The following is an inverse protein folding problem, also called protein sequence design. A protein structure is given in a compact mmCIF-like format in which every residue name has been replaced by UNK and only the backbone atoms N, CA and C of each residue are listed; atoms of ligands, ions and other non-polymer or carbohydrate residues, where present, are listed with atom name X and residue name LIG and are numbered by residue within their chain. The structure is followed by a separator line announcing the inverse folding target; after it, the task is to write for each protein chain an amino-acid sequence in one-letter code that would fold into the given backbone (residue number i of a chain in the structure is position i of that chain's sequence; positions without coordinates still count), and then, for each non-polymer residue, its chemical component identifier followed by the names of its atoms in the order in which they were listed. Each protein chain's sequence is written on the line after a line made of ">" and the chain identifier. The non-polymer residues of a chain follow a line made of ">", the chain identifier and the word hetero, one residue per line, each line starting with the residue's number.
data_IF_018531353695
#
_entry.id   IF_018531353695
#
_cell.length_a   1.000
_cell.length_b   1.000
_cell.length_c   1.000
_cell.angle_alpha   90.00
_cell.angle_beta   90.00
_cell.angle_gamma   90.00
#
_symmetry.space_group_name_H-M   'P 1'
#
loop_
_entity.id
_entity.type
_entity.pdbx_description
1 polymer ?
#
# COMPACT_ATOMS: atom_id res chain seq x y z
N UNK A 1 -19.10 29.92 8.81
CA UNK A 1 -18.26 29.40 10.00
C UNK A 1 -17.51 30.53 11.12
N UNK A 2 -17.90 30.27 12.46
CA UNK A 2 -16.79 31.57 13.13
C UNK A 2 -15.54 31.21 13.35
N UNK A 3 -14.84 31.87 13.56
CA UNK A 3 -13.18 31.78 13.93
C UNK A 3 -13.25 31.02 14.61
N UNK A 4 -14.09 30.83 15.69
CA UNK A 4 -13.76 29.66 16.68
C UNK A 4 -13.60 28.58 16.49
N UNK A 5 -14.82 28.36 15.85
CA UNK A 5 -15.34 26.67 14.88
C UNK A 5 -13.86 26.62 14.05
N UNK A 6 -13.81 27.42 13.31
CA UNK A 6 -12.24 27.35 12.40
C UNK A 6 -11.11 26.93 13.14
N UNK A 7 -11.01 27.43 14.32
CA UNK A 7 -9.92 26.48 15.26
C UNK A 7 -9.77 25.60 15.71
N UNK A 8 -11.19 25.45 16.08
CA UNK A 8 -11.30 23.78 16.82
C UNK A 8 -11.43 22.96 15.84
N UNK A 9 -11.76 23.36 14.57
CA UNK A 9 -11.92 22.27 14.08
C UNK A 9 -10.05 21.32 13.65
N UNK A 10 -9.71 23.06 13.31
CA UNK A 10 -7.95 22.70 12.52
C UNK A 10 -7.58 22.18 13.88
N UNK A 11 -7.85 22.37 15.15
CA UNK A 11 -7.07 21.83 16.53
C UNK A 11 -7.42 20.47 16.50
N UNK A 12 -8.63 19.68 16.11
CA UNK A 12 -9.03 18.59 16.50
C UNK A 12 -8.59 17.73 15.47
N UNK A 13 -8.28 18.50 14.18
CA UNK A 13 -7.77 17.97 12.89
C UNK A 13 -6.17 17.28 13.09
N UNK A 14 -5.31 18.71 13.20
CA UNK A 14 -3.77 18.31 13.19
C UNK A 14 -3.66 17.98 15.18
N UNK A 15 -4.89 17.71 15.91
CA UNK A 15 -4.19 17.16 17.15
C UNK A 15 -3.92 17.77 17.79
N UNK A 16 -3.49 19.43 17.49
CA UNK A 16 -2.49 20.71 18.39
C UNK A 16 -3.79 21.14 18.72
N UNK A 17 -3.30 21.49 19.89
CA UNK A 17 -4.28 22.60 21.09
C UNK A 17 -4.01 24.00 20.42
N UNK A 18 -5.05 24.81 19.64
CA UNK A 18 -5.15 26.04 19.74
C UNK A 18 -4.01 27.26 20.69
N UNK A 19 -3.23 27.85 20.22
CA UNK A 19 -2.25 29.07 20.97
C UNK A 19 -2.95 30.52 20.71
N UNK A 20 -3.49 30.71 21.72
CA UNK A 20 -3.40 32.08 21.45
C UNK A 20 -2.65 33.90 21.52
N UNK A 21 -2.65 33.94 20.37
CA UNK A 21 -1.76 34.95 20.03
C UNK A 21 -1.77 36.43 20.75
N UNK A 22 -2.87 37.02 21.48
CA UNK A 22 -2.99 38.20 22.21
C UNK A 22 -3.38 39.43 21.32
N UNK A 23 -3.14 40.73 22.13
CA UNK A 23 -3.47 41.60 21.57
C UNK A 23 -2.17 42.13 20.42
N UNK A 24 -2.01 43.11 19.90
CA UNK A 24 -3.15 43.73 18.99
C UNK A 24 -3.63 42.39 17.61
N UNK A 25 -3.27 41.61 17.82
CA UNK A 25 -3.78 40.81 16.54
C UNK A 25 -4.70 39.74 16.03
N UNK A 26 -5.66 39.34 17.92
CA UNK A 26 -6.33 38.48 18.17
C UNK A 26 -6.29 37.34 17.39
N UNK A 27 -4.79 36.77 17.02
CA UNK A 27 -4.85 35.70 16.03
C UNK A 27 -4.72 34.40 16.71
N UNK A 28 -5.31 33.32 16.45
CA UNK A 28 -4.80 32.01 16.83
C UNK A 28 -3.80 31.48 16.02
N UNK A 29 -2.91 30.61 16.26
CA UNK A 29 -1.75 29.58 16.21
C UNK A 29 -2.34 28.24 16.47
N UNK A 30 -2.22 27.51 15.37
CA UNK A 30 -2.60 26.25 15.46
C UNK A 30 -1.39 25.36 14.32
N UNK A 31 -0.61 24.90 14.86
CA UNK A 31 0.41 24.56 14.00
C UNK A 31 1.17 24.88 12.87
N UNK A 32 0.89 24.87 12.02
CA UNK A 32 1.56 26.00 11.17
C UNK A 32 0.47 26.47 10.25
N UNK A 33 -0.31 26.98 10.85
CA UNK A 33 -1.45 27.38 10.61
C UNK A 33 -1.63 28.45 11.59
N UNK A 34 -1.80 30.24 11.01
CA UNK A 34 -2.57 31.31 11.96
C UNK A 34 -3.84 31.63 11.18
N UNK A 35 -4.49 31.68 12.37
CA UNK A 35 -5.81 31.64 11.80
C UNK A 35 -5.99 33.67 12.41
N UNK A 36 -6.30 34.63 11.51
CA UNK A 36 -6.75 36.24 11.79
C UNK A 36 -7.86 36.01 12.68
N UNK A 37 -7.60 37.43 12.87
CA UNK A 37 -9.03 37.93 13.27
C UNK A 37 -10.15 37.92 12.92
N UNK A 38 -10.44 38.07 11.31
CA UNK A 38 -11.29 37.96 10.11
C UNK A 38 -11.70 36.30 10.21
N UNK A 39 -11.07 35.41 10.71
CA UNK A 39 -11.21 34.30 10.32
C UNK A 39 -10.22 33.15 9.31
N UNK A 40 -9.30 34.40 8.39
CA UNK A 40 -8.67 33.78 7.55
C UNK A 40 -7.50 32.98 7.96
N UNK A 41 -7.60 31.68 7.09
CA UNK A 41 -5.98 30.99 7.56
C UNK A 41 -5.14 31.01 6.52
N UNK A 42 -4.08 31.33 7.61
CA UNK A 42 -2.15 31.60 6.92
C UNK A 42 -1.25 30.57 6.88
N UNK A 43 -0.91 29.90 6.04
CA UNK A 43 0.09 29.38 6.14
C UNK A 43 1.49 29.86 6.42
N UNK A 44 2.77 29.13 7.22
CA UNK A 44 3.77 29.83 7.68
C UNK A 44 4.40 30.66 6.40
N UNK A 45 4.32 29.78 4.84
CA UNK A 45 4.51 30.75 3.74
C UNK A 45 4.14 32.67 3.74
N UNK A 46 3.00 32.66 4.64
CA UNK A 46 2.45 33.99 4.05
C UNK A 46 1.06 33.85 3.19
N UNK A 47 0.82 32.61 2.61
CA UNK A 47 -0.57 32.58 1.59
C UNK A 47 -1.68 31.97 2.69
N UNK A 48 -2.65 32.60 2.09
CA UNK A 48 -4.13 32.27 2.69
C UNK A 48 -4.78 31.26 1.96
N UNK A 49 -4.78 30.46 2.84
CA UNK A 49 -5.63 29.28 2.75
C UNK A 49 -6.83 29.01 3.09
N UNK A 50 -7.88 27.92 2.22
CA UNK A 50 -9.05 27.17 2.44
C UNK A 50 -9.47 26.31 3.66
N UNK A 51 -10.05 26.47 4.24
CA UNK A 51 -10.13 25.27 5.50
C UNK A 51 -10.17 23.73 4.72
N UNK A 52 -11.43 24.08 4.06
CA UNK A 52 -11.54 22.96 2.96
C UNK A 52 -10.23 22.09 2.25
N UNK A 53 -9.70 22.98 1.70
CA UNK A 53 -8.04 22.98 1.18
C UNK A 53 -7.46 22.55 1.97
N UNK A 54 -6.89 22.55 3.68
CA UNK A 54 -6.28 22.09 4.85
C UNK A 54 -6.54 21.12 5.14
N UNK A 55 -8.11 20.61 5.26
CA UNK A 55 -8.97 19.05 5.58
C UNK A 55 -8.52 18.32 4.73
N UNK A 56 -8.19 18.93 3.35
CA UNK A 56 -8.37 17.04 2.40
C UNK A 56 -6.51 17.76 1.52
N UNK A 57 -5.69 18.38 2.19
CA UNK A 57 -4.64 18.10 1.72
C UNK A 57 -3.43 17.33 2.89
N UNK A 58 -4.18 16.65 4.14
CA UNK A 58 -4.16 16.35 5.10
C UNK A 58 -4.43 15.00 5.31
N UNK A 59 -4.88 14.41 3.78
CA UNK A 59 -4.63 12.89 3.53
C UNK A 59 -3.84 12.19 3.72
N UNK A 60 -2.77 12.89 3.30
CA UNK A 60 -1.18 12.43 3.72
C UNK A 60 -0.40 12.89 5.01
N UNK A 61 -0.94 12.75 6.13
CA UNK A 61 0.69 12.22 6.84
C UNK A 61 -0.22 12.15 8.51
N UNK A 62 -1.19 11.15 8.66
CA UNK A 62 -0.97 10.15 9.43
C UNK A 62 0.14 9.69 10.67
N UNK A 63 0.20 10.15 11.80
CA UNK A 63 1.65 9.97 12.27
C UNK A 63 1.80 8.11 12.46
N UNK A 64 1.66 7.32 11.73
CA UNK A 64 2.29 6.35 11.43
C UNK A 64 3.74 6.32 11.81
N UNK A 65 4.15 5.53 12.59
CA UNK A 65 5.34 4.85 13.04
C UNK A 65 6.26 4.89 11.46
N UNK A 66 7.63 5.09 11.07
CA UNK A 66 7.83 4.87 9.85
C UNK A 66 7.83 3.19 9.47
N UNK A 67 6.85 2.34 9.62
CA UNK A 67 6.87 1.30 9.22
C UNK A 67 6.62 0.64 8.47
N UNK A 68 6.04 1.29 7.35
CA UNK A 68 5.57 0.91 5.68
C UNK A 68 6.71 1.26 4.93
N UNK A 69 7.06 1.27 3.54
CA UNK A 69 7.71 1.31 2.21
C UNK A 69 6.53 1.85 1.31
N UNK A 70 6.84 2.49 0.41
CA UNK A 70 6.39 2.88 -0.40
C UNK A 70 6.94 2.72 -1.38
N UNK A 71 6.41 1.71 -2.96
CA UNK A 71 7.02 1.50 -3.87
C UNK A 71 6.21 1.75 -5.37
N UNK A 72 6.69 2.90 -5.88
CA UNK A 72 5.95 3.06 -7.30
C UNK A 72 6.83 3.00 -8.28
N UNK A 73 5.93 2.31 -9.22
CA UNK A 73 6.65 1.87 -10.85
C UNK A 73 5.41 2.93 -11.58
N UNK A 74 6.34 2.97 -13.09
CA UNK A 74 5.20 3.42 -14.06
C UNK A 74 4.33 2.54 -14.38
N UNK A 75 2.64 3.46 -14.80
CA UNK A 75 1.55 2.98 -15.08
C UNK A 75 1.61 2.34 -16.90
N UNK A 76 3.14 2.87 -17.75
CA UNK A 76 3.44 2.31 -18.84
C UNK A 76 2.94 1.00 -19.16
N UNK A 77 2.50 0.62 -20.07
CA UNK A 77 2.09 -0.64 -20.69
C UNK A 77 0.71 -1.22 -19.94
N UNK A 78 -0.07 -0.45 -18.93
CA UNK A 78 -0.79 -1.24 -18.36
C UNK A 78 -2.06 -1.19 -19.33
N UNK A 79 -2.98 -2.61 -19.22
CA UNK A 79 -4.33 -2.44 -19.76
C UNK A 79 -5.20 -3.15 -18.70
N UNK A 80 -6.36 -2.60 -18.76
CA UNK A 80 -7.69 -3.40 -17.80
C UNK A 80 -6.95 -4.89 -17.71
N UNK A 81 -6.46 -5.86 -18.61
CA UNK A 81 -6.79 -7.09 -18.16
C UNK A 81 -5.32 -6.99 -17.04
N UNK A 82 -4.07 -6.20 -17.47
CA UNK A 82 -2.78 -6.39 -16.81
C UNK A 82 -3.25 -6.25 -15.52
N UNK A 83 -3.95 -5.00 -15.23
CA UNK A 83 -4.38 -4.53 -13.41
C UNK A 83 -5.15 -5.55 -13.42
N UNK A 84 -6.27 -6.19 -13.70
CA UNK A 84 -7.00 -7.44 -12.99
C UNK A 84 -6.12 -8.69 -12.60
N UNK A 85 -5.05 -8.49 -13.45
CA UNK A 85 -3.92 -9.78 -13.45
C UNK A 85 -3.41 -9.49 -12.02
N UNK A 86 -2.45 -8.57 -12.07
CA UNK A 86 -2.32 -8.11 -10.82
C UNK A 86 -2.69 -8.15 -9.69
N UNK A 87 -4.22 -7.31 -9.39
CA UNK A 87 -4.88 -7.84 -8.15
C UNK A 87 -5.29 -8.89 -8.02
N UNK A 88 -5.44 -9.68 -8.92
CA UNK A 88 -5.70 -11.46 -8.89
C UNK A 88 -4.86 -12.06 -7.95
N UNK A 89 -3.75 -11.78 -8.73
CA UNK A 89 -2.46 -12.36 -8.73
C UNK A 89 -1.51 -12.25 -6.92
N UNK A 90 -1.86 -11.09 -6.56
CA UNK A 90 -1.95 -10.58 -5.53
C UNK A 90 -2.45 -11.05 -4.10
N UNK A 91 -4.28 -11.08 -4.58
CA UNK A 91 -5.43 -11.13 -3.57
C UNK A 91 -5.05 -13.17 -3.59
N UNK A 92 -5.29 -13.39 -4.85
CA UNK A 92 -4.68 -14.96 -4.72
C UNK A 92 -3.38 -15.44 -3.63
N UNK A 93 -2.55 -14.92 -3.37
CA UNK A 93 -1.51 -15.05 -2.59
C UNK A 93 -1.58 -14.44 -1.12
N UNK A 94 -2.25 -13.19 -1.05
CA UNK A 94 -2.32 -12.12 -0.05
C UNK A 94 -1.85 -12.85 1.11
N UNK A 95 -2.38 -13.67 1.61
CA UNK A 95 -2.68 -14.62 2.89
C UNK A 95 -0.53 -14.71 3.45
N UNK A 96 0.06 -15.09 2.34
CA UNK A 96 1.49 -15.27 2.41
C UNK A 96 2.31 -14.26 2.34
N UNK A 97 1.83 -13.21 1.44
CA UNK A 97 2.49 -11.72 1.09
C UNK A 97 2.12 -11.12 2.39
N UNK A 98 1.24 -11.31 2.96
CA UNK A 98 0.84 -10.63 4.47
C UNK A 98 2.06 -11.11 5.09
N UNK A 99 2.09 -12.84 5.41
CA UNK A 99 3.50 -13.01 6.35
C UNK A 99 4.71 -12.44 5.84
N UNK A 100 4.77 -12.21 4.87
CA UNK A 100 6.15 -11.79 3.93
C UNK A 100 6.72 -10.19 4.74
N UNK A 101 5.56 -9.41 4.59
CA UNK A 101 5.51 -7.80 4.72
C UNK A 101 5.27 -7.54 6.30
N UNK A 102 4.69 -8.77 7.03
CA UNK A 102 4.32 -8.69 8.13
C UNK A 102 2.93 -7.33 8.64
N UNK A 103 2.10 -7.54 7.37
CA UNK A 103 0.67 -6.46 7.25
C UNK A 103 -0.53 -8.03 8.19
N UNK A 104 -1.23 -6.84 8.96
CA UNK A 104 -2.58 -7.02 9.90
C UNK A 104 -3.14 -7.08 8.76
N UNK A 105 -3.59 -6.16 7.73
CA UNK A 105 -4.61 -5.92 6.85
C UNK A 105 -4.85 -6.31 5.61
N UNK A 106 -5.92 -6.65 4.89
CA UNK A 106 -5.91 -6.83 3.62
C UNK A 106 -4.95 -5.98 2.44
N UNK A 107 -4.62 -6.75 1.38
CA UNK A 107 -3.87 -5.84 0.66
C UNK A 107 -5.14 -5.30 -0.26
N UNK A 108 -5.79 -5.95 -0.98
CA UNK A 108 -6.84 -5.73 -1.86
C UNK A 108 -8.28 -6.68 -1.62
N UNK A 109 -9.19 -6.21 -0.93
CA UNK A 109 -10.71 -7.00 -0.44
C UNK A 109 -11.33 -8.09 -1.56
N UNK A 110 -11.98 -9.19 -1.24
CA UNK A 110 -12.84 -9.40 -2.16
C UNK A 110 -13.58 -8.97 -3.16
N UNK A 111 -14.42 -8.05 -2.29
CA UNK A 111 -15.54 -7.42 -3.51
C UNK A 111 -15.50 -7.03 -4.47
N UNK A 112 -14.05 -6.22 -4.39
CA UNK A 112 -12.90 -5.04 -5.43
C UNK A 112 -12.96 -6.41 -6.41
N UNK A 113 -12.22 -7.85 -6.11
CA UNK A 113 -12.02 -8.40 -6.79
C UNK A 113 -13.00 -8.94 -8.15
N UNK A 114 -14.43 -9.11 -6.79
CA UNK A 114 -15.43 -9.79 -7.74
C UNK A 114 -16.35 -8.58 -8.87
N UNK A 115 -15.89 -7.25 -7.83
CA UNK A 115 -16.54 -5.82 -9.38
C UNK A 115 -15.95 -6.05 -10.29
N UNK A 116 -14.35 -5.77 -10.18
CA UNK A 116 -13.79 -5.64 -11.54
C UNK A 116 -13.87 -6.42 -12.40
N UNK A 117 -14.06 -8.08 -12.04
CA UNK A 117 -14.53 -9.23 -13.07
C UNK A 117 -15.41 -8.85 -14.12
N UNK A 118 -16.22 -7.65 -13.69
CA UNK A 118 -17.21 -7.48 -14.91
C UNK A 118 -16.93 -6.57 -15.80
N UNK A 119 -15.76 -5.20 -15.21
CA UNK A 119 -15.59 -4.46 -15.67
C UNK A 119 -14.72 -4.16 -17.12
N UNK A 120 -15.28 -3.75 -18.38
CA UNK A 120 -14.02 -3.79 -19.54
C UNK A 120 -13.38 -2.51 -19.79
N UNK A 121 -13.55 -1.45 -19.21
CA UNK A 121 -12.66 -0.05 -19.42
C UNK A 121 -12.01 -0.48 -17.98
N UNK A 122 -10.55 0.48 -18.21
CA UNK A 122 -9.49 0.46 -17.46
C UNK A 122 -9.73 2.19 -16.91
N UNK A 123 -10.85 2.82 -17.11
CA UNK A 123 -10.99 4.21 -16.30
C UNK A 123 -11.91 3.57 -15.53
N UNK A 124 -13.06 2.79 -15.74
CA UNK A 124 -13.72 2.34 -14.64
C UNK A 124 -13.44 1.21 -12.90
N UNK A 125 -12.28 0.49 -14.03
CA UNK A 125 -11.37 -0.40 -13.03
C UNK A 125 -10.66 0.51 -11.77
N UNK A 126 -10.04 1.57 -12.33
CA UNK A 126 -9.00 2.35 -11.79
C UNK A 126 -10.13 3.26 -10.83
N UNK A 127 -11.29 3.65 -10.91
CA UNK A 127 -12.00 4.22 -10.20
C UNK A 127 -12.72 4.08 -8.87
N UNK A 128 -12.81 2.66 -9.36
CA UNK A 128 -13.65 1.68 -8.28
C UNK A 128 -12.60 1.46 -7.52
N UNK A 129 -11.07 1.26 -7.85
CA UNK A 129 -10.34 1.29 -6.99
C UNK A 129 -10.33 2.17 -5.63
N UNK A 130 -9.86 2.06 -4.37
CA UNK A 130 -9.67 3.38 -3.10
C UNK A 130 -9.27 2.33 -1.83
N UNK A 131 -9.52 3.32 -1.15
CA UNK A 131 -8.61 3.26 0.15
C UNK A 131 -9.36 2.21 1.24
N UNK A 132 -10.62 1.66 0.90
CA UNK A 132 -11.71 0.90 1.66
C UNK A 132 -11.39 -0.67 0.85
N UNK A 133 -11.30 -0.38 -0.53
CA UNK A 133 -11.27 -1.62 -0.79
C UNK A 133 -10.01 -2.31 -1.60
N UNK A 134 -9.46 -1.21 -1.33
CA UNK A 134 -7.59 -1.80 -1.49
C UNK A 134 -6.84 -0.81 -1.06
N UNK A 135 -6.48 -1.16 0.54
CA UNK A 135 -5.52 -0.38 0.89
C UNK A 135 -3.59 -0.84 0.75
N UNK A 136 -3.35 -1.86 0.46
CA UNK A 136 -1.99 -2.18 -0.37
C UNK A 136 -1.58 -1.60 -1.75
N UNK A 137 -2.67 -1.12 -2.30
CA UNK A 137 -2.26 -0.62 -3.68
C UNK A 137 -3.24 0.57 -3.78
N UNK A 138 -2.64 1.21 -4.68
CA UNK A 138 -3.02 2.43 -5.14
C UNK A 138 -2.60 3.12 -6.76
N UNK A 139 -3.26 3.42 -7.77
CA UNK A 139 -2.90 4.00 -8.91
C UNK A 139 -3.63 5.17 -9.34
N UNK A 140 -3.16 5.86 -10.39
CA UNK A 140 -2.80 7.12 -10.67
C UNK A 140 -2.98 7.13 -11.77
N UNK A 141 -2.62 7.77 -13.12
CA UNK A 141 -2.81 8.10 -14.09
C UNK A 141 -0.92 7.97 -15.02
N UNK A 142 -0.17 7.89 -13.65
CA UNK A 142 1.49 7.82 -13.90
C UNK A 142 2.00 6.92 -13.67
N UNK A 143 1.79 6.42 -12.00
CA UNK A 143 2.03 5.22 -11.18
C UNK A 143 0.77 4.73 -10.66
N UNK A 144 1.71 3.24 -10.54
CA UNK A 144 1.44 2.44 -9.18
C UNK A 144 1.95 2.37 -8.36
N UNK A 145 1.36 2.45 -6.95
CA UNK A 145 2.54 2.24 -5.98
C UNK A 145 1.58 1.67 -4.79
N UNK A 146 2.59 0.21 -4.21
CA UNK A 146 2.45 -0.58 -2.76
C UNK A 146 2.79 -0.01 -2.21
N UNK A 147 1.64 -0.06 -0.90
CA UNK A 147 1.81 0.62 -0.04
C UNK A 147 1.73 -0.09 1.74
N UNK A 148 2.37 -1.55 1.19
CA UNK A 148 2.22 -2.58 2.20
C UNK A 148 3.60 -3.25 2.43
N UNK A 149 4.46 -2.38 2.26
CA UNK A 149 6.37 -3.00 2.11
C UNK A 149 6.80 -2.84 3.34
N UNK A 150 7.53 -3.75 4.39
CA UNK A 150 8.50 -3.50 5.25
C UNK A 150 9.51 -4.55 4.96
N UNK A 151 10.80 -3.67 5.43
CA UNK A 151 12.21 -4.69 4.72
C UNK A 151 13.18 -3.77 3.91
N UNK A 152 13.55 -5.04 3.56
CA UNK A 152 14.65 -4.69 2.39
C UNK A 152 13.80 -3.96 1.17
N UNK A 153 13.95 -3.00 0.53
CA UNK A 153 13.71 -1.96 -0.66
C UNK A 153 13.88 -2.86 -1.76
N UNK A 154 15.59 -3.03 -1.94
CA UNK A 154 15.79 -4.02 -3.07
C UNK A 154 15.30 -5.28 -3.48
N UNK A 155 15.34 -5.87 -2.24
CA UNK A 155 14.50 -6.91 -2.64
C UNK A 155 13.23 -7.43 -2.87
N UNK A 156 12.26 -5.70 -2.91
CA UNK A 156 11.15 -5.68 -2.62
C UNK A 156 10.45 -5.05 -3.90
N UNK A 157 11.45 -4.33 -4.30
CA UNK A 157 11.35 -3.50 -5.53
C UNK A 157 11.81 -4.52 -6.91
N UNK A 158 12.66 -5.32 -6.45
CA UNK A 158 12.94 -6.61 -7.47
C UNK A 158 11.17 -7.73 -7.88
N UNK A 159 11.00 -8.25 -6.55
CA UNK A 159 9.72 -8.77 -6.29
C UNK A 159 8.75 -8.37 -6.77
N UNK A 160 8.37 -7.31 -6.73
CA UNK A 160 7.08 -5.90 -7.41
C UNK A 160 7.24 -6.05 -8.26
N UNK A 161 8.61 -5.97 -9.24
CA UNK A 161 9.05 -5.73 -10.47
C UNK A 161 8.47 -6.99 -11.28
N UNK A 162 9.36 -7.90 -10.85
CA UNK A 162 8.79 -9.16 -11.49
C UNK A 162 7.00 -9.65 -11.77
N UNK A 163 6.87 -9.42 -10.36
CA UNK A 163 4.81 -9.28 -10.37
C UNK A 163 4.54 -8.49 -11.27
N UNK A 164 4.72 -7.01 -11.49
CA UNK A 164 4.26 -6.67 -12.64
C UNK A 164 4.28 -7.25 -13.78
N UNK A 165 5.34 -7.20 -14.36
CA UNK A 165 5.68 -8.20 -15.73
C UNK A 165 5.24 -8.85 -15.75
N UNK A 166 4.90 -10.16 -14.82
CA UNK A 166 4.56 -11.21 -14.85
C UNK A 166 2.96 -10.65 -15.48
N UNK A 167 2.27 -10.21 -14.49
CA UNK A 167 1.09 -9.77 -14.81
C UNK A 167 0.45 -9.31 -16.17
N UNK A 168 1.74 -8.67 -16.84
CA UNK A 168 1.71 -8.03 -18.44
C UNK A 168 1.99 -9.30 -18.99
N UNK A 169 2.82 -10.25 -19.05
CA UNK A 169 2.47 -11.45 -19.71
C UNK A 169 1.50 -12.27 -19.73
N UNK A 170 0.88 -12.58 -18.93
CA UNK A 170 0.16 -13.30 -18.62
C UNK A 170 -1.54 -13.12 -19.36
N UNK A 171 -1.97 -14.08 -19.96
CA UNK A 171 -3.62 -13.63 -20.28
C UNK A 171 -4.24 -13.57 -19.72
N UNK A 172 -4.27 -14.73 -18.70
CA UNK A 172 -5.25 -14.69 -17.54
C UNK A 172 -4.51 -15.04 -16.09
N UNK A 173 -5.49 -14.60 -14.96
CA UNK A 173 -4.66 -15.43 -13.77
C UNK A 173 -6.09 -15.59 -12.82
N UNK A 174 -5.71 -16.47 -11.95
CA UNK A 174 -6.93 -16.61 -10.95
C UNK A 174 -6.66 -15.29 -9.44
N UNK A 175 -7.96 -15.54 -9.13
CA UNK A 175 -8.00 -14.70 -8.56
C UNK A 175 -8.12 -15.41 -6.54
N UNK A 176 -8.48 -16.81 -7.21
CA UNK A 176 -8.63 -18.10 -5.85
C UNK A 176 -7.61 -18.25 -5.03
N UNK A 177 -8.03 -18.03 -3.69
CA UNK A 177 -6.97 -18.23 -2.83
C UNK A 177 -6.51 -19.00 -2.57
N UNK A 178 -4.74 -19.30 -2.28
CA UNK A 178 -4.24 -20.56 -2.12
C UNK A 178 -4.21 -20.82 -0.36
N UNK A 179 -4.79 -21.91 -0.24
CA UNK A 179 -4.51 -23.06 0.95
C UNK A 179 -3.79 -24.00 1.03
N UNK A 180 -2.50 -23.46 1.95
CA UNK A 180 -1.21 -24.85 2.18
C UNK A 180 -1.02 -24.79 3.40
N UNK A 181 -0.18 -26.07 3.49
CA UNK A 181 0.17 -26.16 5.36
C UNK A 181 1.71 -26.26 4.67
N UNK A 182 2.56 -25.31 4.11
CA UNK A 182 4.41 -24.94 3.93
C UNK A 182 4.17 -24.04 2.94
N UNK A 183 3.45 -22.85 3.90
CA UNK A 183 3.68 -21.32 3.12
C UNK A 183 5.46 -21.17 2.40
N UNK A 184 6.58 -22.12 2.86
CA UNK A 184 7.53 -21.30 2.27
C UNK A 184 8.20 -22.34 1.18
N UNK A 185 7.49 -23.61 0.83
CA UNK A 185 7.64 -24.17 -0.34
C UNK A 185 6.87 -23.62 -1.30
N UNK A 186 4.96 -22.97 -0.91
CA UNK A 186 4.15 -22.45 -2.27
C UNK A 186 5.41 -21.18 -2.55
N UNK A 187 5.08 -20.18 -1.22
CA UNK A 187 5.72 -18.77 -1.41
C UNK A 187 7.30 -19.21 -2.63
N UNK A 188 8.12 -19.71 -2.03
CA UNK A 188 9.31 -19.94 -3.24
C UNK A 188 8.99 -20.52 -4.72
N UNK A 189 8.03 -21.27 -4.99
CA UNK A 189 7.72 -22.01 -6.36
C UNK A 189 6.80 -20.43 -6.86
N UNK A 190 6.13 -20.07 -6.27
CA UNK A 190 5.68 -18.74 -6.36
C UNK A 190 6.52 -17.95 -7.13
N UNK A 191 7.74 -17.63 -6.53
CA UNK A 191 8.92 -16.91 -6.95
C UNK A 191 10.13 -16.76 -7.85
N UNK A 192 9.37 -18.22 -8.17
CA UNK A 192 10.57 -18.95 -9.72
C UNK A 192 9.64 -19.05 -10.43
N UNK A 193 8.51 -19.27 -10.14
CA UNK A 193 7.39 -18.72 -11.68
C UNK A 193 7.62 -17.17 -11.94
N UNK A 194 7.71 -16.28 -11.26
CA UNK A 194 7.40 -15.04 -11.38
C UNK A 194 8.77 -14.38 -11.64
N UNK A 195 9.71 -15.39 -12.24
CA UNK A 195 11.08 -15.28 -12.63
C UNK A 195 12.37 -15.11 -12.03
N UNK A 196 12.03 -15.20 -10.59
CA UNK A 196 13.21 -14.96 -9.51
C UNK A 196 13.90 -16.08 -9.53
N UNK A 197 14.62 -16.80 -10.49
CA UNK A 197 15.33 -18.19 -11.15
C UNK A 197 16.74 -18.18 -10.75
N UNK A 198 17.68 -18.73 -10.40
CA UNK A 198 19.11 -18.10 -10.50
C UNK A 198 19.82 -17.81 -9.13
N UNK A 199 21.04 -18.09 -9.20
CA UNK A 199 21.79 -17.87 -7.94
C UNK A 199 21.88 -16.22 -7.45
N UNK A 200 21.47 -14.95 -8.52
CA UNK A 200 21.44 -13.75 -8.48
C UNK A 200 20.79 -13.20 -7.28
N UNK A 201 19.07 -13.87 -7.62
CA UNK A 201 18.09 -14.08 -6.58
C UNK A 201 18.33 -14.95 -5.46
N UNK A 202 19.32 -15.43 -5.28
CA UNK A 202 19.39 -16.80 -3.64
C UNK A 202 18.90 -15.43 -2.21
N UNK A 203 19.83 -14.84 -2.51
CA UNK A 203 20.16 -13.63 -1.30
C UNK A 203 18.16 -12.57 -1.15
N UNK A 204 17.60 -12.77 -1.87
CA UNK A 204 16.23 -12.04 -2.27
C UNK A 204 15.09 -12.90 -2.15
N UNK A 205 15.23 -14.45 -2.30
CA UNK A 205 14.46 -15.39 -1.71
C UNK A 205 14.46 -15.76 -0.78
N UNK A 206 15.96 -15.95 -0.11
CA UNK A 206 16.20 -16.00 1.44
C UNK A 206 15.29 -15.10 1.87
N UNK A 207 15.19 -13.49 2.33
CA UNK A 207 14.83 -12.82 2.73
C UNK A 207 13.27 -12.84 2.77
N UNK A 208 12.74 -13.21 1.19
CA UNK A 208 11.19 -13.46 1.29
C UNK A 208 10.69 -14.72 1.95
N UNK A 209 11.72 -15.48 2.22
CA UNK A 209 11.12 -16.63 2.95
C UNK A 209 11.53 -17.03 4.08
N UNK A 210 12.32 -15.63 4.92
CA UNK A 210 12.35 -15.87 6.50
C UNK A 210 11.08 -15.91 7.41
N UNK A 211 10.32 -15.15 7.41
CA UNK A 211 9.15 -14.89 7.77
C UNK A 211 8.08 -16.00 7.82
N UNK A 212 8.30 -16.78 6.56
CA UNK A 212 6.86 -17.95 6.23
C UNK A 212 7.47 -19.50 7.12
N UNK A 213 6.78 -20.22 7.23
CA UNK A 213 6.89 -21.46 8.05
C UNK A 213 6.58 -22.98 7.17
N UNK A 214 7.58 -23.64 7.34
CA UNK A 214 7.85 -24.84 6.72
C UNK A 214 8.93 -25.27 5.95
N UNK A 215 8.96 -26.18 5.06
CA UNK A 215 10.12 -26.18 4.40
C UNK A 215 10.52 -25.56 3.15
N UNK A 216 11.42 -25.07 2.81
CA UNK A 216 11.42 -24.67 1.19
C UNK A 216 11.71 -25.52 0.13
N UNK A 217 12.21 -26.65 0.09
CA UNK A 217 12.56 -27.98 -0.60
C UNK A 217 11.70 -29.18 -0.85
N UNK A 218 10.95 -29.36 0.42
CA UNK A 218 9.91 -30.09 1.00
C UNK A 218 8.11 -29.75 0.23
N UNK A 219 7.63 -30.09 -0.54
CA UNK A 219 6.10 -29.86 -0.05
C UNK A 219 5.37 -30.28 1.23
N UNK A 220 5.57 -31.50 1.02
CA UNK A 220 4.96 -32.25 2.78
C UNK A 220 5.87 -32.31 3.86
N UNK A 221 6.72 -31.52 3.86
CA UNK A 221 7.84 -31.69 5.19
C UNK A 221 8.94 -32.24 4.62
N UNK A 222 10.25 -32.01 5.45
CA UNK A 222 11.03 -33.27 5.37
C UNK A 222 10.73 -34.56 5.36
N UNK A 223 11.16 -35.35 4.34
CA UNK A 223 11.21 -36.96 4.24
C UNK A 223 11.45 -37.69 5.62
N UNK A 224 10.33 -38.56 6.14
CA UNK A 224 10.43 -39.02 7.51
C UNK A 224 11.88 -39.77 8.06
N UNK A 225 12.98 -40.05 6.91
CA UNK A 225 14.41 -40.56 7.19
C UNK A 225 15.17 -39.20 6.96
N UNK A 226 14.73 -38.30 6.85
CA UNK A 226 16.01 -36.86 7.17
C UNK A 226 15.47 -36.19 8.61
N UNK A 227 16.66 -36.59 10.06
CA UNK A 227 16.52 -35.97 10.94
C UNK A 227 17.78 -35.04 10.46
N UNK A 228 17.39 -33.66 11.09
CA UNK A 228 18.32 -32.14 10.92
C UNK A 228 19.02 -32.62 11.55
N UNK A 229 20.23 -32.54 10.44
CA UNK A 229 21.64 -32.36 11.45
C UNK A 229 22.33 -31.04 11.78
#
# INVERSE_FOLDING_TARGET
>A
MDRKEKVKILGKHLGIKPKYLGVPSFAYEVGDFTITRDGTIINKAGDEMELDEILNSSEETTETEFDSIEISFPMEGHDERTIKNLLNMIYSKQSLIKKVFDCSENIVEKELIDEISTLESLSEILTTINKENCKGIDFNDEKLTFNFIKGDIQTSSEFLSLLIKKAKELQYTSSKPIVTDNDKYTFRTWLIRLGMIGPEYKAHRKTLLSSLTGSSAFRNGLPANKEVK
#
